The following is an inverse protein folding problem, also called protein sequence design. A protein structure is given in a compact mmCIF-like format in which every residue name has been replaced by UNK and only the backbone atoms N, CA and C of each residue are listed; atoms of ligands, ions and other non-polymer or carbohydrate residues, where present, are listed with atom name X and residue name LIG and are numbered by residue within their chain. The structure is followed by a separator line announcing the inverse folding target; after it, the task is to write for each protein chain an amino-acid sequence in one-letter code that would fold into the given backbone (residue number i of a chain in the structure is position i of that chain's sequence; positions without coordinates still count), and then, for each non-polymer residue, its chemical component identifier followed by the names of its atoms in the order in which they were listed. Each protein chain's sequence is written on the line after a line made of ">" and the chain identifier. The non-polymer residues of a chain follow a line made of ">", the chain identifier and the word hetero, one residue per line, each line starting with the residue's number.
data_IF_531992140688
#
_entry.id   IF_531992140688
#
_cell.length_a   1.000
_cell.length_b   1.000
_cell.length_c   1.000
_cell.angle_alpha   90.00
_cell.angle_beta   90.00
_cell.angle_gamma   90.00
#
_symmetry.space_group_name_H-M   'P 1'
#
loop_
_entity.id
_entity.type
_entity.pdbx_description
1 polymer ?
#
# COMPACT_ATOMS: atom_id res chain seq x y z
N UNK A 1 18.54 -9.35 -23.74
CA UNK A 1 18.12 -8.93 -22.01
C UNK A 1 18.84 -10.04 -20.89
N UNK A 2 19.69 -8.91 -20.30
CA UNK A 2 20.72 -9.75 -19.82
C UNK A 2 20.03 -10.81 -18.43
N UNK A 3 20.67 -11.83 -17.96
CA UNK A 3 20.59 -12.63 -17.00
C UNK A 3 20.01 -11.88 -15.57
N UNK A 4 20.95 -11.22 -15.69
CA UNK A 4 20.46 -10.12 -13.93
C UNK A 4 19.26 -9.54 -14.32
N UNK A 5 18.92 -9.09 -15.59
CA UNK A 5 17.77 -8.26 -15.70
C UNK A 5 16.40 -9.20 -15.22
N UNK A 6 16.15 -10.51 -15.88
CA UNK A 6 15.36 -11.24 -15.91
C UNK A 6 15.39 -11.51 -14.40
N UNK A 7 16.52 -12.02 -13.78
CA UNK A 7 16.53 -12.19 -12.37
C UNK A 7 15.62 -10.96 -11.25
N UNK A 8 16.31 -9.50 -11.75
CA UNK A 8 15.58 -8.15 -11.22
C UNK A 8 13.75 -8.19 -11.15
N UNK A 9 13.51 -8.34 -12.63
CA UNK A 9 12.20 -8.40 -12.82
C UNK A 9 11.64 -9.07 -11.63
N UNK A 10 11.79 -10.42 -11.47
CA UNK A 10 11.21 -11.93 -10.89
C UNK A 10 11.27 -10.79 -8.92
N UNK A 11 12.18 -10.79 -9.18
CA UNK A 11 12.36 -10.33 -7.72
C UNK A 11 11.35 -9.43 -6.99
N UNK A 12 11.51 -7.61 -8.40
CA UNK A 12 10.45 -6.98 -8.28
C UNK A 12 9.07 -7.77 -7.94
N UNK A 13 8.54 -8.49 -8.99
CA UNK A 13 7.38 -9.31 -9.16
C UNK A 13 6.74 -10.18 -7.85
N UNK A 14 7.94 -10.83 -7.25
CA UNK A 14 7.86 -11.58 -5.92
C UNK A 14 7.52 -10.26 -4.77
N UNK A 15 8.13 -9.59 -4.47
CA UNK A 15 7.63 -8.19 -3.35
C UNK A 15 6.51 -7.65 -4.06
N UNK A 16 6.66 -7.50 -4.80
CA UNK A 16 4.89 -6.68 -5.26
C UNK A 16 3.88 -8.09 -4.78
N UNK A 17 4.20 -8.79 -5.18
CA UNK A 17 3.13 -9.96 -4.66
C UNK A 17 2.94 -10.34 -3.43
N UNK A 18 3.86 -10.07 -2.47
CA UNK A 18 4.12 -10.04 -0.95
C UNK A 18 3.87 -8.87 -0.66
N UNK A 19 4.13 -7.91 -0.57
CA UNK A 19 2.97 -6.39 -0.62
C UNK A 19 1.67 -6.60 -0.84
N UNK A 20 1.36 -7.19 -1.88
CA UNK A 20 -0.40 -7.35 -1.76
C UNK A 20 -1.10 -8.34 -1.15
N UNK A 21 -0.60 -8.97 -0.38
CA UNK A 21 -1.20 -10.01 0.57
C UNK A 21 -1.19 -9.35 1.98
N UNK A 22 -0.19 -8.76 1.96
CA UNK A 22 -0.20 -7.78 3.11
C UNK A 22 -1.79 -7.60 3.59
N UNK A 23 -1.64 -8.06 5.01
CA UNK A 23 -3.18 -7.52 5.53
C UNK A 23 -3.42 -6.85 6.16
N UNK A 24 -4.51 -5.50 5.12
CA UNK A 24 -4.20 -4.07 6.07
C UNK A 24 -5.91 -4.31 6.12
N UNK A 25 -6.01 -3.06 7.27
CA UNK A 25 -7.43 -2.77 7.47
C UNK A 25 -8.12 -1.34 7.12
N UNK A 26 -9.61 -2.49 6.67
CA UNK A 26 -10.76 -1.39 5.89
C UNK A 26 -11.68 -1.41 6.41
N UNK A 27 -12.36 -0.35 6.86
CA UNK A 27 -13.66 0.24 7.24
C UNK A 27 -14.80 0.14 6.00
N UNK A 28 -15.98 -1.04 6.14
CA UNK A 28 -16.85 -0.62 5.59
C UNK A 28 -17.71 0.37 5.30
N UNK A 29 -17.84 1.01 4.30
CA UNK A 29 -18.95 1.95 3.79
C UNK A 29 -19.82 2.25 3.10
N UNK A 30 -20.11 1.47 2.09
CA UNK A 30 -20.87 0.76 1.14
C UNK A 30 -21.79 0.23 1.83
N UNK A 31 -22.72 -0.62 0.69
CA UNK A 31 -23.60 -1.93 1.18
C UNK A 31 -23.01 -3.08 1.83
N UNK A 32 -23.50 -3.54 2.42
CA UNK A 32 -22.99 -5.06 2.65
C UNK A 32 -22.83 -5.71 2.06
N UNK A 33 -21.57 -6.16 2.02
CA UNK A 33 -21.48 -6.83 0.48
C UNK A 33 -20.70 -8.43 0.96
N UNK A 34 -20.37 -9.45 -0.10
CA UNK A 34 -20.32 -10.99 0.24
C UNK A 34 -18.66 -11.28 -0.45
N UNK A 35 -17.54 -11.52 0.31
CA UNK A 35 -16.45 -11.47 -0.28
C UNK A 35 -15.64 -12.97 -0.29
N UNK A 36 -15.28 -13.77 -1.09
CA UNK A 36 -14.69 -15.26 -0.78
C UNK A 36 -13.41 -14.56 -0.34
N UNK A 37 -12.73 -14.87 0.48
CA UNK A 37 -11.41 -15.06 1.71
C UNK A 37 -11.32 -16.86 1.93
N UNK A 38 -10.12 -16.53 2.33
CA UNK A 38 -9.27 -17.92 2.67
C UNK A 38 -10.06 -18.86 3.32
N UNK A 39 -10.83 -18.60 4.57
CA UNK A 39 -11.93 -19.26 5.69
C UNK A 39 -13.27 -19.21 4.73
N UNK A 40 -13.90 -18.86 3.60
CA UNK A 40 -14.97 -19.53 2.93
C UNK A 40 -16.16 -17.63 2.84
N UNK A 41 -17.00 -17.79 2.58
CA UNK A 41 -17.73 -16.95 2.21
C UNK A 41 -17.88 -15.96 3.33
N UNK A 42 -17.17 -14.68 3.46
CA UNK A 42 -17.01 -13.31 4.52
C UNK A 42 -18.55 -12.47 3.96
N UNK A 43 -19.58 -12.09 4.77
CA UNK A 43 -20.25 -10.72 4.67
C UNK A 43 -19.57 -9.75 5.66
N UNK A 44 -19.34 -8.94 4.72
CA UNK A 44 -18.64 -7.98 4.91
C UNK A 44 -19.66 -6.30 5.48
N UNK A 45 -19.97 -6.26 6.75
CA UNK A 45 -21.37 -5.20 7.53
C UNK A 45 -20.30 -4.07 7.19
N UNK A 46 -21.34 -3.04 6.78
CA UNK A 46 -21.54 -1.23 6.79
C UNK A 46 -20.92 -1.13 8.48
N UNK A 47 -20.11 -0.02 8.16
CA UNK A 47 -19.88 0.32 9.42
C UNK A 47 -18.87 -0.44 10.65
N UNK A 48 -18.63 -1.92 9.91
CA UNK A 48 -17.48 -2.87 10.59
C UNK A 48 -16.00 -2.29 9.77
N UNK A 49 -15.18 -2.83 10.80
CA UNK A 49 -13.85 -2.87 10.37
C UNK A 49 -13.17 -4.36 9.74
N UNK A 50 -12.61 -4.56 9.13
CA UNK A 50 -11.71 -5.93 8.91
C UNK A 50 -10.59 -6.19 8.52
N UNK A 51 -9.74 -6.95 8.85
CA UNK A 51 -8.46 -7.38 8.55
C UNK A 51 -8.43 -8.06 7.31
N UNK A 52 -8.14 -7.32 5.96
CA UNK A 52 -8.18 -8.49 4.72
C UNK A 52 -6.52 -7.83 3.63
N UNK A 53 -6.67 -8.99 2.87
CA UNK A 53 -5.22 -8.91 1.83
C UNK A 53 -5.05 -7.15 1.00
N UNK A 54 -4.27 -6.86 0.86
CA UNK A 54 -4.35 -5.21 0.32
C UNK A 54 -4.77 -5.85 -1.01
N UNK A 55 -4.48 -6.32 -1.56
CA UNK A 55 -5.36 -6.62 -3.19
C UNK A 55 -6.90 -6.36 -3.22
N UNK A 56 -7.63 -7.03 -1.81
CA UNK A 56 -9.15 -7.14 -2.25
C UNK A 56 -9.60 -5.50 -1.30
N UNK A 57 -9.02 -5.24 -0.63
CA UNK A 57 -9.01 -3.77 0.16
C UNK A 57 -9.22 -2.47 -1.33
N UNK A 58 -7.64 -3.01 -2.29
CA UNK A 58 -8.09 -1.95 -3.38
C UNK A 58 -8.94 -2.15 -4.46
N UNK A 59 -9.89 -3.72 -4.69
CA UNK A 59 -10.73 -3.77 -5.30
C UNK A 59 -12.11 -2.85 -4.41
N UNK A 60 -12.09 -3.09 -3.24
CA UNK A 60 -13.13 -2.78 -2.31
C UNK A 60 -13.35 -1.16 -2.13
N UNK A 61 -12.33 -0.44 -2.33
CA UNK A 61 -12.20 0.92 -2.21
C UNK A 61 -12.65 1.29 -3.92
N UNK A 62 -12.08 0.67 -5.00
CA UNK A 62 -12.37 1.24 -6.12
C UNK A 62 -13.33 0.73 -6.31
N UNK A 63 -14.74 0.04 -5.83
CA UNK A 63 -15.93 0.01 -5.95
C UNK A 63 -16.60 0.68 -4.72
N UNK A 64 -16.10 2.06 -4.47
CA UNK A 64 -16.51 2.68 -3.49
C UNK A 64 -17.09 2.33 -1.99
N UNK A 65 -16.83 0.54 -1.77
CA UNK A 65 -17.41 0.20 -0.81
C UNK A 65 -16.91 0.01 0.50
N UNK A 66 -15.36 0.58 0.56
CA UNK A 66 -14.46 0.12 1.58
C UNK A 66 -13.44 1.42 1.39
N UNK A 67 -12.76 1.95 2.68
CA UNK A 67 -12.32 2.98 3.05
C UNK A 67 -10.83 2.16 3.88
N UNK A 68 -9.24 2.41 3.41
CA UNK A 68 -8.42 1.77 4.06
C UNK A 68 -8.25 2.41 5.35
N UNK A 69 -8.02 2.22 6.49
CA UNK A 69 -8.18 2.70 7.91
C UNK A 69 -6.29 2.53 8.05
N UNK A 70 -5.61 2.09 7.10
CA UNK A 70 -3.87 1.43 7.57
C UNK A 70 -3.08 3.03 7.09
N UNK A 71 -2.71 3.28 7.83
CA UNK A 71 -1.62 5.06 7.78
C UNK A 71 -1.56 4.97 6.72
N UNK A 72 -1.50 5.66 5.40
CA UNK A 72 -0.61 5.83 4.25
C UNK A 72 1.07 6.66 4.48
N UNK A 73 1.48 6.84 3.98
CA UNK A 73 3.11 7.11 4.27
C UNK A 73 2.64 8.60 3.92
N UNK A 74 1.94 9.59 4.95
CA UNK A 74 1.97 11.15 4.96
C UNK A 74 2.93 11.62 5.07
N UNK A 75 2.84 13.37 4.69
CA UNK A 75 4.25 14.07 5.03
C UNK A 75 5.31 13.93 6.00
N UNK A 76 4.31 13.97 6.93
CA UNK A 76 4.61 14.00 8.80
C UNK A 76 5.78 12.96 8.24
N UNK A 77 4.95 11.71 8.11
CA UNK A 77 5.90 10.91 8.19
C UNK A 77 7.13 10.99 7.55
N UNK A 78 7.17 10.99 6.29
CA UNK A 78 8.50 11.43 5.41
C UNK A 78 9.28 12.81 6.25
N UNK A 79 8.89 13.78 6.07
CA UNK A 79 9.81 14.24 7.01
C UNK A 79 10.20 13.91 7.71
N UNK A 80 9.61 13.35 9.21
CA UNK A 80 10.37 12.25 9.99
C UNK A 80 11.57 11.85 10.04
N UNK A 81 11.06 11.16 8.61
CA UNK A 81 12.27 10.26 8.42
C UNK A 81 13.84 11.19 7.29
N UNK A 82 13.22 11.80 6.85
CA UNK A 82 14.36 13.01 6.47
C UNK A 82 15.00 13.52 7.58
N UNK A 83 14.44 14.27 8.45
CA UNK A 83 15.46 14.38 9.51
C UNK A 83 16.22 13.55 10.34
N UNK A 84 15.25 12.46 10.71
CA UNK A 84 15.85 11.68 11.42
C UNK A 84 17.45 10.99 10.28
N UNK A 85 17.63 11.07 9.12
CA UNK A 85 18.37 10.68 8.70
C UNK A 85 19.69 11.64 8.19
N UNK A 86 19.44 13.09 8.05
CA UNK A 86 19.71 13.64 8.49
C UNK A 86 20.74 13.77 9.84
N UNK A 87 20.18 13.65 10.78
CA UNK A 87 20.62 13.82 11.84
C UNK A 87 21.27 12.76 12.49
N UNK A 88 21.30 11.76 11.53
CA UNK A 88 22.12 10.07 11.91
C UNK A 88 23.35 10.08 10.89
N UNK A 89 23.37 10.76 10.09
CA UNK A 89 24.68 10.61 9.11
C UNK A 89 25.96 10.65 10.14
N UNK A 90 25.69 11.63 11.08
CA UNK A 90 27.11 11.83 11.53
C UNK A 90 27.89 10.39 12.41
N UNK A 91 26.61 9.71 12.50
CA UNK A 91 26.38 8.19 13.71
C UNK A 91 26.86 6.80 13.01
N UNK A 92 26.81 6.94 11.94
CA UNK A 92 26.45 5.53 11.48
C UNK A 92 25.78 4.65 11.19
N UNK A 93 24.39 5.22 12.06
CA UNK A 93 23.23 4.49 12.41
C UNK A 93 22.40 4.75 10.91
N UNK A 94 21.44 3.44 10.75
CA UNK A 94 20.98 3.17 9.70
C UNK A 94 19.86 3.83 10.37
N UNK A 95 18.65 4.69 9.51
CA UNK A 95 17.29 4.84 9.83
C UNK A 95 16.24 4.11 9.38
N UNK A 96 15.93 3.54 10.38
CA UNK A 96 14.72 2.49 10.14
C UNK A 96 13.03 3.10 9.40
N UNK A 97 13.39 2.61 8.31
CA UNK A 97 12.10 2.70 7.16
C UNK A 97 11.18 1.73 7.31
N UNK A 98 9.74 1.93 7.28
CA UNK A 98 8.62 1.08 7.19
C UNK A 98 8.79 -0.01 6.13
N UNK A 99 8.53 -0.93 6.30
CA UNK A 99 8.23 -2.31 5.34
C UNK A 99 7.57 -1.68 4.20
N UNK A 100 8.43 -2.10 2.99
CA UNK A 100 7.98 -1.64 1.57
C UNK A 100 7.72 -0.15 1.20
N UNK A 101 8.78 0.22 2.04
CA UNK A 101 8.62 1.90 1.74
C UNK A 101 8.75 2.46 0.23
N UNK A 102 9.43 1.78 -0.40
CA UNK A 102 10.08 2.45 -1.88
C UNK A 102 8.61 1.92 -2.24
N UNK A 103 7.99 0.63 -2.50
CA UNK A 103 6.75 0.30 -3.04
C UNK A 103 5.57 1.53 -3.18
N UNK A 104 5.21 1.76 -1.98
CA UNK A 104 4.52 2.70 -1.09
C UNK A 104 5.39 3.97 -1.73
N UNK A 105 6.06 4.24 -1.62
CA UNK A 105 6.64 6.12 -2.53
C UNK A 105 6.51 5.80 -4.00
N UNK A 106 6.36 4.79 -4.44
CA UNK A 106 6.25 4.91 -6.11
C UNK A 106 5.16 4.23 -6.41
N UNK A 107 4.28 3.86 -5.72
CA UNK A 107 2.72 4.00 -5.66
C UNK A 107 2.18 5.35 -5.58
N UNK A 108 2.51 5.96 -4.79
CA UNK A 108 1.97 7.42 -4.19
C UNK A 108 2.11 8.46 -5.48
N UNK A 109 3.62 8.10 -6.24
CA UNK A 109 3.82 8.93 -6.98
C UNK A 109 3.04 8.60 -8.57
N UNK A 110 2.92 7.70 -8.80
CA UNK A 110 2.27 7.09 -10.01
C UNK A 110 0.68 7.84 -9.89
N UNK A 111 -0.10 7.62 -8.39
CA UNK A 111 -1.21 8.02 -8.37
C UNK A 111 -1.66 9.67 -8.56
N UNK A 112 -0.61 10.66 -7.89
CA UNK A 112 -0.11 11.68 -8.38
C UNK A 112 -0.11 12.11 -9.55
N UNK A 113 0.80 11.55 -10.54
CA UNK A 113 0.50 11.45 -11.68
C UNK A 113 -0.64 11.10 -12.61
N UNK A 114 -1.31 9.92 -11.90
CA UNK A 114 -2.02 9.47 -12.68
C UNK A 114 -3.39 10.43 -12.35
N UNK A 115 -3.78 11.67 -11.67
CA UNK A 115 -4.60 12.45 -10.59
C UNK A 115 -4.14 14.01 -12.12
N UNK A 116 -2.89 13.94 -11.91
CA UNK A 116 -2.61 15.38 -12.59
C UNK A 116 -3.01 15.42 -14.25
N UNK A 117 -2.51 14.18 -14.85
CA UNK A 117 -3.17 13.74 -16.28
C UNK A 117 -4.69 14.22 -16.19
N UNK A 118 -5.51 13.35 -15.56
CA UNK A 118 -7.06 13.77 -15.44
C UNK A 118 -7.58 15.35 -15.20
N UNK A 119 -6.64 16.35 -14.54
CA UNK A 119 -6.81 17.52 -14.36
C UNK A 119 -6.44 18.72 -15.49
N UNK A 120 -5.46 18.03 -16.48
CA UNK A 120 -4.95 18.61 -17.47
C UNK A 120 -6.23 18.56 -18.72
N UNK A 121 -6.97 17.40 -18.86
CA UNK A 121 -7.56 17.03 -19.67
C UNK A 121 -9.20 17.33 -19.15
#
# INVERSE_FOLDING_TARGET
>A
MSLINILMDKLVEFLEREYMEEEVRVEIIGKTTRVFAYEGLVELMRGAEYSVPRWLANILVSENIARVKEQELGIDKLSTIAYNEESLVQKLQLVKIPRYFYLNINRIVRDLENRLKKEID
#
